data_IF_063763570668
#
_entry.id   IF_063763570668
#
_cell.length_a   1.000
_cell.length_b   1.000
_cell.length_c   1.000
_cell.angle_alpha   90.00
_cell.angle_beta   90.00
_cell.angle_gamma   90.00
#
_symmetry.space_group_name_H-M   'P 1'
#
loop_
_entity.id
_entity.type
_entity.pdbx_description
1 polymer ?
#
# COMPACT_ATOMS: atom_id res chain seq x y z
N UNK A 1 -4.99 37.35 72.75
CA UNK A 1 -5.52 36.97 71.24
C UNK A 1 -4.79 37.99 70.20
N UNK A 2 -3.62 37.25 69.69
CA UNK A 2 -3.43 37.69 68.08
C UNK A 2 -2.30 37.16 67.46
N UNK A 3 -2.11 35.96 67.61
CA UNK A 3 -1.23 34.97 67.08
C UNK A 3 -1.61 33.88 66.20
N UNK A 4 -3.05 34.03 66.07
CA UNK A 4 -2.93 33.25 65.24
C UNK A 4 -3.50 33.55 63.12
N UNK A 5 -3.55 34.71 63.15
CA UNK A 5 -3.79 34.78 61.76
C UNK A 5 -2.46 35.25 60.78
N UNK A 6 -1.14 35.15 61.11
CA UNK A 6 0.05 34.82 60.45
C UNK A 6 0.43 33.18 60.29
N UNK A 7 0.10 32.37 61.08
CA UNK A 7 0.35 31.26 60.49
C UNK A 7 -0.48 30.70 59.68
N UNK A 8 -1.84 31.22 60.11
CA UNK A 8 -2.47 31.15 58.39
C UNK A 8 -2.40 31.46 56.92
N UNK A 9 -1.54 32.94 57.48
CA UNK A 9 -1.08 33.43 55.79
C UNK A 9 -0.24 32.74 55.49
N UNK A 10 0.81 32.36 56.48
CA UNK A 10 2.11 31.19 55.82
C UNK A 10 1.58 30.04 55.30
N UNK A 11 0.43 29.36 55.95
CA UNK A 11 0.18 27.92 55.43
C UNK A 11 -0.38 28.44 54.05
N UNK A 12 -0.86 29.49 53.72
CA UNK A 12 -1.70 30.01 52.28
C UNK A 12 -1.00 30.38 51.30
N UNK A 13 0.72 30.86 51.65
CA UNK A 13 1.81 31.42 50.86
C UNK A 13 2.11 29.67 50.50
N UNK A 14 2.78 28.69 51.69
CA UNK A 14 2.92 28.03 51.21
C UNK A 14 2.32 27.17 49.93
N UNK A 15 0.77 26.82 50.48
CA UNK A 15 -0.20 26.30 49.21
C UNK A 15 -0.07 26.61 48.30
N UNK A 16 0.06 28.16 48.09
CA UNK A 16 0.64 28.85 46.50
C UNK A 16 2.02 28.19 45.90
N UNK A 17 2.84 27.94 46.66
CA UNK A 17 4.21 27.92 45.98
C UNK A 17 4.28 26.36 45.65
N UNK A 18 3.50 25.12 46.01
CA UNK A 18 3.41 24.11 46.32
C UNK A 18 2.41 23.69 44.71
N UNK A 19 1.80 24.46 44.45
CA UNK A 19 0.19 24.30 42.89
C UNK A 19 1.72 23.81 41.63
N UNK A 20 1.19 22.91 41.18
CA UNK A 20 2.08 22.67 40.03
C UNK A 20 1.55 22.96 38.99
N UNK A 21 2.52 24.06 38.54
CA UNK A 21 2.41 25.02 37.43
C UNK A 21 2.41 23.75 35.96
N UNK A 22 0.91 23.59 36.00
CA UNK A 22 0.02 23.11 35.05
C UNK A 22 0.43 24.23 34.18
N UNK A 23 1.34 23.74 32.97
CA UNK A 23 1.77 24.24 31.79
C UNK A 23 0.10 24.18 31.19
N UNK A 24 -1.17 24.87 30.75
CA UNK A 24 -2.21 24.43 30.50
C UNK A 24 -1.08 25.28 29.00
N UNK A 25 -1.01 24.01 28.02
CA UNK A 25 -0.55 24.16 26.74
C UNK A 25 -1.90 24.57 26.09
N UNK A 26 -2.51 25.70 26.16
CA UNK A 26 -3.20 26.05 25.44
C UNK A 26 -2.51 25.86 23.81
N UNK A 27 -4.01 24.92 23.77
CA UNK A 27 -3.60 24.32 21.99
C UNK A 27 -4.14 24.96 21.03
N UNK A 28 -2.72 25.96 20.35
CA UNK A 28 -2.93 26.27 19.50
C UNK A 28 -2.88 25.51 18.13
N UNK A 29 -4.31 26.04 18.22
CA UNK A 29 -4.76 24.89 16.70
C UNK A 29 -3.77 25.62 15.78
N UNK A 30 -3.24 23.84 15.21
CA UNK A 30 -2.56 24.84 14.08
C UNK A 30 -3.29 25.04 12.78
N UNK A 31 -2.27 25.96 12.16
CA UNK A 31 -3.42 26.26 11.17
C UNK A 31 -3.49 25.58 10.21
N UNK A 32 -2.97 23.97 10.06
CA UNK A 32 -3.07 23.14 8.92
C UNK A 32 -3.26 22.10 10.04
N UNK A 33 -4.57 21.55 9.04
CA UNK A 33 -5.67 20.41 9.68
C UNK A 33 -5.46 19.60 8.40
N UNK A 34 -5.52 17.82 9.26
CA UNK A 34 -5.38 16.58 8.48
C UNK A 34 -6.27 15.61 8.38
N UNK A 35 -7.33 15.29 7.58
CA UNK A 35 -8.38 14.76 7.93
C UNK A 35 -7.56 13.36 7.31
N UNK A 36 -7.86 12.59 7.67
CA UNK A 36 -6.77 11.17 7.05
C UNK A 36 -7.79 9.76 7.60
N UNK A 37 -7.79 9.00 6.21
CA UNK A 37 -8.67 7.39 6.21
C UNK A 37 -7.24 6.71 5.47
N UNK A 38 -7.02 5.93 6.53
CA UNK A 38 -5.96 4.72 6.58
C UNK A 38 -6.72 3.60 5.58
N UNK A 39 -6.40 2.74 5.28
CA UNK A 39 -7.14 1.57 4.37
C UNK A 39 -7.65 1.53 3.60
N UNK A 40 -8.59 -0.05 3.12
CA UNK A 40 -9.24 -0.03 2.14
C UNK A 40 -10.67 0.49 2.46
N UNK A 41 -10.95 0.48 4.26
CA UNK A 41 -12.21 1.04 4.31
C UNK A 41 -12.45 2.36 5.00
N UNK A 42 -10.99 3.03 4.93
CA UNK A 42 -10.86 4.57 5.21
C UNK A 42 -10.91 4.71 7.26
N UNK A 43 -11.29 3.49 7.77
CA UNK A 43 -11.13 3.03 9.26
C UNK A 43 -9.78 2.31 9.84
N UNK A 44 -8.66 2.09 8.75
CA UNK A 44 -7.39 2.17 9.36
C UNK A 44 -7.02 0.78 8.70
N UNK A 45 -8.15 -0.43 8.21
CA UNK A 45 -8.27 -1.93 8.02
C UNK A 45 -7.14 -1.94 6.45
N UNK A 46 -6.50 -2.93 6.92
CA UNK A 46 -5.38 -2.94 5.73
C UNK A 46 -4.81 -5.21 5.60
N UNK A 47 -4.75 -4.92 4.63
CA UNK A 47 -4.00 -6.26 4.45
C UNK A 47 -2.43 -6.37 4.63
N UNK A 48 -1.99 -7.49 5.58
CA UNK A 48 -0.39 -7.40 6.04
C UNK A 48 0.52 -7.85 4.60
N UNK A 49 1.68 -7.85 4.32
CA UNK A 49 2.78 -7.90 3.84
C UNK A 49 1.93 -7.53 2.30
N UNK A 50 0.62 -6.00 2.23
CA UNK A 50 0.24 -6.07 1.03
C UNK A 50 0.14 -4.44 0.73
N UNK A 51 0.03 -3.95 -0.09
CA UNK A 51 0.25 -2.31 0.12
C UNK A 51 -1.28 -1.91 0.23
N UNK A 52 -1.28 -0.71 0.77
CA UNK A 52 -2.76 -0.29 1.16
C UNK A 52 -2.55 1.41 1.19
N UNK A 53 -3.37 2.05 1.31
CA UNK A 53 -4.07 3.33 0.59
C UNK A 53 -3.87 4.17 2.14
N UNK A 54 -2.87 5.03 1.99
CA UNK A 54 -3.61 6.34 3.26
C UNK A 54 -3.31 7.53 2.54
N UNK A 55 -4.90 7.82 2.55
CA UNK A 55 -5.56 9.05 1.96
C UNK A 55 -5.89 9.96 2.85
N UNK A 56 -5.62 11.20 2.79
CA UNK A 56 -5.86 12.32 3.56
C UNK A 56 -6.44 13.61 2.70
N UNK A 57 -6.83 14.91 3.91
CA UNK A 57 -6.94 16.11 2.72
C UNK A 57 -6.54 17.17 3.62
N UNK A 58 -5.58 17.74 3.22
CA UNK A 58 -4.52 18.72 3.96
C UNK A 58 -4.90 19.78 3.83
N UNK A 59 -5.44 20.41 4.46
CA UNK A 59 -5.79 21.98 4.58
C UNK A 59 -5.10 22.80 5.12
N UNK A 60 -4.74 24.13 5.00
CA UNK A 60 -3.68 24.97 5.62
C UNK A 60 -4.78 26.35 5.18
N UNK A 61 -4.70 27.36 6.55
CA UNK A 61 -5.34 28.09 6.74
C UNK A 61 -4.44 29.57 7.06
N UNK A 62 -3.19 29.03 6.99
CA UNK A 62 -2.33 29.86 8.04
C UNK A 62 -1.44 30.80 6.57
N UNK A 63 0.02 31.05 6.54
CA UNK A 63 0.79 31.15 5.67
C UNK A 63 0.97 30.35 4.74
N UNK A 64 1.79 30.92 3.37
CA UNK A 64 2.35 29.75 2.77
C UNK A 64 3.76 28.58 3.44
N UNK A 65 3.37 27.64 3.14
CA UNK A 65 3.73 26.77 4.36
C UNK A 65 4.24 25.54 2.89
N UNK A 66 5.69 24.77 2.72
CA UNK A 66 6.10 23.39 2.10
C UNK A 66 6.70 22.64 3.19
N UNK A 67 6.28 21.51 2.95
CA UNK A 67 6.75 20.34 4.26
C UNK A 67 6.45 18.93 3.55
N UNK A 68 6.95 18.12 4.83
CA UNK A 68 6.88 16.63 4.11
C UNK A 68 5.86 15.90 5.11
N UNK A 69 4.91 15.32 4.79
CA UNK A 69 4.11 13.96 5.09
C UNK A 69 5.17 12.94 5.65
N UNK A 70 5.07 12.84 6.80
CA UNK A 70 5.94 11.52 7.15
C UNK A 70 5.30 10.54 7.90
N UNK A 71 5.01 9.31 7.09
CA UNK A 71 4.36 8.38 8.06
C UNK A 71 4.94 6.94 8.50
N UNK A 72 5.07 7.14 9.83
CA UNK A 72 5.96 6.14 10.38
C UNK A 72 5.26 5.19 11.46
N UNK A 73 5.86 3.79 11.75
CA UNK A 73 5.58 2.38 11.86
C UNK A 73 5.85 2.95 13.52
N UNK A 74 5.49 3.21 15.15
CA UNK A 74 6.19 3.28 16.11
C UNK A 74 7.12 1.81 16.30
N UNK A 75 7.98 1.94 16.58
CA UNK A 75 9.12 0.73 16.73
C UNK A 75 9.33 -0.14 15.55
N UNK A 76 9.32 0.40 14.46
CA UNK A 76 9.85 -0.22 13.26
C UNK A 76 11.26 0.68 13.26
N UNK A 77 12.43 -0.05 12.37
CA UNK A 77 13.54 0.40 12.11
C UNK A 77 13.45 1.04 10.79
N UNK A 78 12.43 0.75 9.94
CA UNK A 78 12.58 1.05 8.59
C UNK A 78 12.40 2.50 8.32
N UNK A 79 12.50 3.23 7.42
CA UNK A 79 12.33 4.32 7.11
C UNK A 79 10.71 4.86 6.50
N UNK A 80 10.81 5.97 7.12
CA UNK A 80 9.67 6.52 7.11
C UNK A 80 8.97 6.91 5.61
N UNK A 81 7.80 6.56 5.30
CA UNK A 81 7.20 6.68 4.32
C UNK A 81 6.83 8.53 4.05
N UNK A 82 7.49 9.01 2.61
CA UNK A 82 7.64 10.61 2.94
C UNK A 82 7.07 11.23 1.36
N UNK A 83 6.10 12.16 1.61
CA UNK A 83 5.57 12.79 0.86
C UNK A 83 5.82 14.15 0.82
N UNK A 84 6.57 14.67 0.28
CA UNK A 84 6.76 16.26 -0.48
C UNK A 84 5.28 17.48 -1.04
N UNK A 85 5.17 18.32 0.18
CA UNK A 85 3.64 18.49 0.05
C UNK A 85 4.14 20.44 0.03
N UNK A 86 3.44 20.97 -1.15
CA UNK A 86 3.39 22.24 -1.49
C UNK A 86 2.06 22.55 -1.21
N UNK A 87 1.80 23.63 0.31
CA UNK A 87 1.02 23.96 1.04
C UNK A 87 0.75 25.83 0.68
N UNK A 88 0.09 26.30 0.08
CA UNK A 88 -0.14 27.80 -0.23
C UNK A 88 -1.41 28.17 0.67
N UNK A 89 -1.08 29.76 1.21
CA UNK A 89 -2.01 29.96 2.15
C UNK A 89 -3.92 29.97 1.36
N UNK A 90 -4.59 28.94 2.42
CA UNK A 90 -6.17 28.74 1.45
C UNK A 90 -6.11 27.53 0.98
N UNK A 91 -4.65 27.01 0.90
CA UNK A 91 -4.66 25.52 -0.06
C UNK A 91 -5.89 24.14 0.40
N UNK A 92 -6.34 23.54 0.16
CA UNK A 92 -6.82 22.38 0.39
C UNK A 92 -6.70 21.10 -0.87
N UNK A 93 -5.70 20.09 -0.39
CA UNK A 93 -5.48 18.99 -0.84
C UNK A 93 -5.46 17.83 -0.45
N UNK A 94 -6.73 17.09 -1.46
CA UNK A 94 -6.14 15.95 -1.03
C UNK A 94 -5.13 14.80 -2.14
N UNK A 95 -4.20 14.11 -1.11
CA UNK A 95 -3.48 13.03 -1.41
C UNK A 95 -3.59 11.49 -0.77
N UNK A 96 -2.97 10.91 -1.34
CA UNK A 96 -3.06 9.46 -1.24
C UNK A 96 -1.25 8.71 -1.08
N UNK A 97 -0.93 8.30 0.06
CA UNK A 97 0.31 7.68 0.21
C UNK A 97 0.18 6.13 0.37
N UNK A 98 0.78 5.63 -0.48
CA UNK A 98 1.05 4.06 -0.85
C UNK A 98 2.11 3.47 0.61
N UNK A 99 1.21 2.63 1.47
CA UNK A 99 2.09 2.24 2.14
C UNK A 99 1.95 0.25 2.40
N UNK A 100 2.80 0.38 2.81
CA UNK A 100 3.20 -1.43 3.16
C UNK A 100 4.12 -1.74 4.65
N UNK A 101 3.25 -2.90 5.05
CA UNK A 101 4.26 -3.29 6.30
C UNK A 101 3.68 -5.00 6.37
N UNK A 102 5.20 -5.13 6.59
CA UNK A 102 4.92 -7.01 6.74
C UNK A 102 4.78 -7.67 8.31
N UNK A 103 4.40 -6.71 9.33
CA UNK A 103 3.97 -6.32 10.31
C UNK A 103 2.65 -5.97 10.99
N UNK A 104 1.52 -6.48 11.76
CA UNK A 104 0.36 -6.33 11.94
C UNK A 104 0.45 -5.12 13.11
N UNK A 105 0.59 -3.87 12.59
CA UNK A 105 0.70 -2.48 13.58
C UNK A 105 -1.00 -2.04 13.47
N UNK A 106 -1.09 -1.79 14.76
CA UNK A 106 -2.34 -1.28 15.38
C UNK A 106 -2.42 0.31 15.31
N UNK A 107 -1.45 0.76 15.40
CA UNK A 107 -1.27 2.45 15.15
C UNK A 107 -0.15 2.71 14.47
N UNK A 108 -0.20 3.91 13.63
CA UNK A 108 0.80 4.42 12.96
C UNK A 108 1.16 6.38 13.15
N UNK A 109 2.08 6.89 13.38
CA UNK A 109 2.32 7.94 13.63
C UNK A 109 2.00 8.95 12.21
N UNK A 110 1.56 9.36 11.65
CA UNK A 110 1.35 10.78 10.41
C UNK A 110 2.24 11.84 11.49
N UNK A 111 3.03 12.45 11.05
CA UNK A 111 3.29 13.93 11.17
C UNK A 111 3.71 14.61 9.96
N UNK A 112 3.52 16.49 10.12
CA UNK A 112 4.13 17.12 9.24
C UNK A 112 4.88 17.64 9.54
N UNK A 113 6.02 17.90 8.76
CA UNK A 113 7.27 18.40 9.13
C UNK A 113 7.66 19.24 8.26
N UNK A 114 8.32 21.00 8.39
CA UNK A 114 8.33 22.11 8.25
C UNK A 114 9.68 22.40 8.12
N UNK A 115 10.72 22.34 7.49
CA UNK A 115 12.08 23.35 7.80
C UNK A 115 12.76 22.00 8.71
N UNK A 116 12.46 20.62 8.53
CA UNK A 116 13.06 19.61 9.55
C UNK A 116 12.46 19.63 11.15
N UNK A 117 11.59 20.67 11.52
CA UNK A 117 10.74 20.49 12.81
C UNK A 117 8.88 20.17 12.67
N UNK A 118 8.99 19.17 13.62
CA UNK A 118 7.53 18.69 13.29
C UNK A 118 6.59 19.45 13.81
N UNK A 119 5.53 20.00 12.83
CA UNK A 119 4.44 20.85 12.85
C UNK A 119 3.25 20.48 13.67
N UNK A 120 2.83 19.42 12.90
CA UNK A 120 1.67 18.45 13.54
C UNK A 120 1.95 17.21 13.60
N UNK A 121 1.32 16.34 14.24
CA UNK A 121 1.38 14.82 14.53
C UNK A 121 -0.23 14.64 14.81
N UNK A 122 -0.25 13.32 14.26
CA UNK A 122 -1.61 12.16 14.95
C UNK A 122 -1.51 10.97 15.18
N UNK A 123 -1.61 10.44 16.04
CA UNK A 123 -1.51 8.85 15.76
C UNK A 123 -2.70 7.79 14.84
N UNK A 124 -2.59 7.23 14.36
CA UNK A 124 -4.05 6.78 12.95
C UNK A 124 -3.77 5.60 13.68
N UNK A 125 -5.18 4.94 13.79
CA UNK A 125 -5.94 3.80 14.28
C UNK A 125 -5.79 2.63 12.75
N UNK A 126 -4.81 1.54 13.51
CA UNK A 126 -5.03 0.54 12.17
C UNK A 126 -5.82 -0.61 12.90
N UNK A 127 -5.93 -1.18 11.66
CA UNK A 127 -6.76 -2.69 11.88
C UNK A 127 -6.26 -3.68 10.80
N UNK A 128 -5.05 -4.50 11.22
CA UNK A 128 -4.12 -5.23 10.45
C UNK A 128 -4.63 -6.30 10.31
N UNK A 129 -4.68 -7.00 9.16
CA UNK A 129 -5.61 -8.56 8.93
C UNK A 129 -4.25 -9.07 8.63
N UNK A 130 -3.71 -9.97 9.53
CA UNK A 130 -2.38 -10.84 9.91
C UNK A 130 -2.53 -12.47 9.31
N UNK A 131 -3.78 -12.71 9.04
CA UNK A 131 -4.04 -14.05 9.03
C UNK A 131 -3.94 -14.23 6.93
N UNK A 132 -3.42 -14.91 6.78
CA UNK A 132 -4.07 -15.77 4.81
C UNK A 132 -6.08 -15.25 4.64
N UNK A 133 -6.11 -14.64 5.64
CA UNK A 133 -7.93 -14.08 5.28
C UNK A 133 -8.20 -14.20 3.72
N UNK A 134 -9.47 -14.03 3.48
CA UNK A 134 -10.10 -13.54 1.92
C UNK A 134 -10.40 -12.47 2.37
N UNK A 135 -9.70 -11.19 1.65
CA UNK A 135 -10.90 -10.09 2.21
C UNK A 135 -11.54 -9.61 0.91
N UNK A 136 -12.98 -9.23 1.34
CA UNK A 136 -13.70 -9.05 0.23
C UNK A 136 -14.33 -7.46 0.79
N UNK A 137 -13.79 -6.34 -0.76
CA UNK A 137 -14.47 -5.08 -0.25
C UNK A 137 -15.51 -5.04 -0.80
N UNK A 138 -16.18 -4.61 -0.09
CA UNK A 138 -17.91 -3.83 -0.60
C UNK A 138 -17.83 -2.84 -1.03
N UNK A 139 -17.71 -2.48 -2.39
CA UNK A 139 -18.29 -0.82 -2.92
C UNK A 139 -19.42 -0.87 -3.15
N UNK A 140 -20.39 -0.19 -1.70
CA UNK A 140 -21.71 -0.11 -1.41
C UNK A 140 -21.97 1.64 -0.67
N UNK A 141 -23.15 1.85 -1.22
CA UNK A 141 -23.86 2.78 0.17
C UNK A 141 -24.07 2.28 1.57
N UNK A 142 -24.67 0.37 0.83
CA UNK A 142 -25.53 -0.06 1.87
C UNK A 142 -24.55 -1.07 3.00
N UNK A 143 -23.76 -0.29 3.64
CA UNK A 143 -23.12 -1.14 5.05
C UNK A 143 -23.48 -2.46 5.45
N UNK A 144 -24.62 -3.20 5.07
CA UNK A 144 -25.07 -4.66 5.70
C UNK A 144 -25.04 -5.40 4.68
N UNK A 145 -24.94 -5.09 3.17
CA UNK A 145 -24.44 -6.21 2.12
C UNK A 145 -23.70 -7.09 2.54
N UNK A 146 -24.04 -8.32 2.07
CA UNK A 146 -23.47 -9.70 2.23
C UNK A 146 -22.89 -9.73 3.59
N UNK A 147 -23.41 -9.17 4.63
CA UNK A 147 -23.19 -9.38 5.90
C UNK A 147 -23.09 -10.76 6.41
N UNK A 148 -23.58 -11.57 5.74
CA UNK A 148 -23.63 -13.55 6.09
C UNK A 148 -22.43 -14.02 5.67
N UNK A 149 -21.19 -13.43 5.01
CA UNK A 149 -20.15 -13.98 4.22
C UNK A 149 -19.42 -13.97 5.54
N UNK A 150 -19.52 -12.68 6.09
CA UNK A 150 -18.34 -12.54 7.36
C UNK A 150 -18.31 -13.51 8.49
N UNK A 151 -19.27 -14.46 8.89
CA UNK A 151 -18.87 -15.43 9.79
C UNK A 151 -18.75 -17.14 8.37
N UNK A 152 -18.16 -16.93 7.12
CA UNK A 152 -18.61 -17.87 6.63
C UNK A 152 -17.18 -17.98 5.89
N UNK A 153 -16.80 -19.24 5.49
CA UNK A 153 -15.23 -19.52 5.12
C UNK A 153 -14.76 -19.77 3.98
N UNK A 154 -15.07 -18.60 3.23
CA UNK A 154 -15.11 -18.89 1.28
C UNK A 154 -13.80 -19.91 1.27
N UNK A 155 -12.78 -19.59 1.15
CA UNK A 155 -12.06 -20.87 1.24
C UNK A 155 -11.90 -21.73 2.49
N UNK A 156 -12.13 -22.54 2.61
CA UNK A 156 -11.52 -23.36 3.89
C UNK A 156 -10.30 -23.44 4.43
N UNK A 157 -10.21 -23.24 6.00
CA UNK A 157 -8.88 -22.76 6.81
C UNK A 157 -8.95 -21.35 6.70
N UNK A 158 -9.45 -20.51 5.82
CA UNK A 158 -9.18 -19.08 6.25
C UNK A 158 -10.52 -18.50 6.50
N UNK A 159 -9.88 -17.39 7.36
CA UNK A 159 -11.15 -16.13 7.72
C UNK A 159 -11.42 -15.44 6.26
N UNK A 160 -12.80 -15.18 6.10
CA UNK A 160 -13.92 -13.93 5.20
C UNK A 160 -13.58 -12.65 6.08
N UNK A 161 -12.67 -11.63 5.82
CA UNK A 161 -12.99 -10.67 5.94
C UNK A 161 -13.46 -9.51 5.46
N UNK A 162 -14.81 -8.88 5.57
CA UNK A 162 -15.66 -7.85 4.93
C UNK A 162 -14.80 -6.53 4.62
N UNK A 163 -14.64 -5.65 4.16
CA UNK A 163 -14.08 -4.68 3.88
C UNK A 163 -14.57 -3.62 3.45
N UNK A 164 -15.33 -2.95 3.77
CA UNK A 164 -16.38 -2.02 3.78
C UNK A 164 -16.18 -0.48 2.88
N UNK A 165 -16.34 -0.20 1.75
CA UNK A 165 -15.77 0.93 0.93
C UNK A 165 -16.76 1.93 0.30
N UNK A 166 -15.95 2.83 0.71
CA UNK A 166 -16.59 4.06 -0.25
C UNK A 166 -16.16 4.26 -1.31
N UNK A 167 -16.90 5.02 -2.56
CA UNK A 167 -16.70 5.30 -3.65
C UNK A 167 -15.10 5.96 -3.54
N UNK A 168 -15.05 7.49 -2.94
CA UNK A 168 -14.19 8.09 -2.80
C UNK A 168 -13.10 7.31 -2.14
N UNK A 169 -13.05 6.55 -1.47
CA UNK A 169 -11.50 5.80 -1.41
C UNK A 169 -11.13 5.34 -2.15
N UNK A 170 -11.71 4.42 -3.21
CA UNK A 170 -11.27 3.48 -4.41
C UNK A 170 -10.12 4.06 -4.68
N UNK A 171 -8.65 3.09 -4.79
CA UNK A 171 -7.86 4.29 -5.14
C UNK A 171 -7.52 4.01 -6.74
N UNK A 172 -6.42 4.45 -7.18
CA UNK A 172 -6.28 4.86 -8.97
C UNK A 172 -5.15 4.24 -9.17
N UNK A 173 -4.69 2.90 -8.97
CA UNK A 173 -3.82 2.49 -9.09
C UNK A 173 -3.61 0.85 -8.72
N UNK A 174 -3.69 -0.16 -9.37
CA UNK A 174 -4.14 -1.66 -8.64
C UNK A 174 -3.31 -2.11 -8.11
N UNK A 175 -2.00 -1.77 -7.64
CA UNK A 175 -1.31 -2.27 -6.77
C UNK A 175 -1.91 -1.92 -4.88
N UNK A 176 -2.95 -0.93 -5.36
CA UNK A 176 -3.54 -0.38 -3.98
C UNK A 176 -4.65 -1.25 -3.74
N UNK A 177 -5.11 -1.91 -4.60
CA UNK A 177 -5.97 -3.20 -4.48
C UNK A 177 -5.67 -4.82 -4.34
N UNK A 178 -4.63 -4.79 -4.72
CA UNK A 178 -3.75 -6.40 -4.30
C UNK A 178 -4.23 -7.21 -3.01
N UNK A 179 -4.12 -6.01 -1.90
CA UNK A 179 -4.70 -7.01 -0.85
C UNK A 179 -5.79 -7.74 -0.37
N UNK A 180 -6.87 -6.95 -1.12
CA UNK A 180 -8.11 -7.35 -1.78
C UNK A 180 -8.23 -8.79 -2.71
N UNK A 181 -8.89 -9.51 -1.96
CA UNK A 181 -9.43 -10.79 -3.11
C UNK A 181 -10.18 -10.83 -4.11
N UNK A 182 -11.58 -10.39 -3.83
CA UNK A 182 -12.72 -9.96 -3.69
C UNK A 182 -13.03 -8.58 -3.53
N UNK A 183 -14.08 -8.02 -5.15
CA UNK A 183 -14.25 -6.50 -5.10
C UNK A 183 -15.88 -6.92 -5.57
N UNK A 184 -16.85 -6.37 -4.15
CA UNK A 184 -18.41 -6.16 -4.44
C UNK A 184 -18.62 -5.12 -5.17
N UNK A 185 -18.87 -4.68 -6.29
CA UNK A 185 -19.49 -3.61 -6.70
C UNK A 185 -20.95 -3.36 -6.79
N UNK A 186 -21.98 -2.31 -5.98
CA UNK A 186 -23.55 -2.52 -5.39
C UNK A 186 -24.08 -0.65 -5.64
N UNK A 187 -24.60 -0.44 -6.11
CA UNK A 187 -25.33 1.14 -6.08
C UNK A 187 -24.70 1.48 -6.25
N UNK A 188 -23.25 1.77 -6.84
CA UNK A 188 -22.48 2.87 -7.14
C UNK A 188 -22.17 2.77 -8.60
N UNK A 189 -22.57 4.40 -8.90
CA UNK A 189 -22.26 5.03 -10.83
C UNK A 189 -20.81 4.67 -11.12
N UNK A 190 -20.58 3.51 -11.50
CA UNK A 190 -19.03 3.66 -12.12
C UNK A 190 -18.56 4.34 -12.73
N UNK A 191 -19.55 4.99 -13.82
CA UNK A 191 -19.45 6.42 -14.58
C UNK A 191 -18.61 7.27 -14.25
N UNK A 192 -18.90 7.47 -12.35
CA UNK A 192 -18.32 8.91 -11.91
C UNK A 192 -16.84 8.32 -11.62
N UNK A 193 -16.38 7.16 -11.03
CA UNK A 193 -15.24 6.96 -11.05
C UNK A 193 -14.27 7.84 -12.03
N UNK A 194 -13.09 8.17 -11.79
CA UNK A 194 -12.04 9.05 -12.65
C UNK A 194 -11.42 7.19 -13.84
N UNK A 195 -11.48 8.10 -14.79
CA UNK A 195 -10.19 6.84 -15.94
C UNK A 195 -9.27 6.21 -15.37
N UNK A 196 -8.54 6.51 -14.35
CA UNK A 196 -7.70 5.89 -13.89
C UNK A 196 -7.94 5.04 -12.57
N UNK A 197 -9.03 5.06 -11.76
CA UNK A 197 -9.71 4.38 -10.57
C UNK A 197 -9.98 3.23 -11.83
N UNK A 198 -11.18 3.20 -12.85
CA UNK A 198 -11.70 2.50 -13.39
C UNK A 198 -10.58 1.32 -14.32
N UNK A 199 -9.61 2.31 -14.71
CA UNK A 199 -8.02 1.12 -15.34
C UNK A 199 -7.47 0.77 -13.74
N UNK A 200 -7.43 1.14 -12.76
CA UNK A 200 -7.29 0.10 -11.67
C UNK A 200 -8.03 -0.87 -11.16
N UNK A 201 -9.27 -0.87 -11.43
CA UNK A 201 -10.06 -1.77 -10.95
C UNK A 201 -9.95 -2.90 -12.36
N UNK A 202 -10.11 -2.64 -13.78
CA UNK A 202 -10.04 -3.26 -15.11
C UNK A 202 -7.95 -3.66 -14.89
N UNK A 203 -7.11 -3.25 -14.06
CA UNK A 203 -5.99 -3.93 -13.90
C UNK A 203 -5.82 -4.83 -13.30
N UNK A 204 -6.17 -4.53 -11.94
CA UNK A 204 -6.56 -5.50 -10.71
C UNK A 204 -6.90 -6.57 -11.35
N UNK A 205 -8.11 -6.58 -11.83
CA UNK A 205 -9.02 -8.09 -12.19
C UNK A 205 -8.14 -8.88 -13.44
N UNK A 206 -7.32 -8.07 -14.15
CA UNK A 206 -6.57 -8.75 -15.25
C UNK A 206 -5.26 -9.55 -13.71
N UNK A 207 -4.97 -9.04 -13.42
CA UNK A 207 -3.89 -9.42 -11.82
C UNK A 207 -4.13 -10.54 -11.54
N UNK A 208 -5.71 -10.49 -11.63
CA UNK A 208 -6.07 -11.80 -10.83
C UNK A 208 -7.51 -11.68 -9.98
N UNK A 209 -7.68 -9.91 -9.47
CA UNK A 209 -9.15 -9.82 -8.74
C UNK A 209 -10.29 -10.46 -9.38
N UNK A 210 -11.55 -10.80 -8.36
CA UNK A 210 -12.33 -11.51 -8.30
C UNK A 210 -13.23 -10.10 -8.26
N UNK A 211 -13.91 -9.79 -9.38
CA UNK A 211 -14.96 -8.41 -9.04
C UNK A 211 -16.46 -9.28 -9.58
N UNK A 212 -17.29 -9.03 -8.27
CA UNK A 212 -18.76 -9.15 -8.66
C UNK A 212 -19.15 -8.04 -8.67
N UNK A 213 -20.24 -8.07 -9.37
CA UNK A 213 -20.79 -6.76 -10.15
C UNK A 213 -22.92 -6.92 -9.52
N UNK A 214 -23.32 -6.46 -9.02
CA UNK A 214 -24.55 -6.33 -8.20
C UNK A 214 -25.35 -5.95 -10.18
N UNK A 215 -26.64 -6.56 -10.08
CA UNK A 215 -27.40 -6.28 -11.20
C UNK A 215 -28.62 -5.62 -10.20
N UNK A 216 -30.08 -5.43 -11.34
CA UNK A 216 -31.07 -4.86 -10.57
C UNK A 216 -31.81 -3.74 -11.13
N UNK A 217 -31.99 -3.12 -11.16
CA UNK A 217 -32.73 -1.22 -11.12
C UNK A 217 -31.87 -0.79 -11.76
N UNK A 218 -30.44 -0.86 -11.13
CA UNK A 218 -29.47 0.06 -11.20
C UNK A 218 -28.74 -0.34 -11.75
N UNK A 219 -28.51 -2.25 -12.72
CA UNK A 219 -27.58 -2.39 -12.99
C UNK A 219 -26.30 -1.74 -14.24
N UNK A 220 -27.83 -0.84 -14.94
CA UNK A 220 -26.85 -0.14 -16.30
C UNK A 220 -25.82 0.81 -15.87
N UNK A 221 -26.61 1.77 -14.60
CA UNK A 221 -25.16 2.49 -13.83
C UNK A 221 -24.29 2.17 -12.99
N UNK A 222 -24.60 0.91 -12.83
CA UNK A 222 -23.12 -0.05 -11.70
C UNK A 222 -22.09 -0.36 -12.89
N UNK A 223 -22.97 -1.04 -14.01
CA UNK A 223 -21.65 -1.51 -15.51
C UNK A 223 -21.70 -0.73 -16.08
N UNK A 224 -21.91 0.72 -16.44
CA UNK A 224 -21.65 2.10 -17.38
C UNK A 224 -20.25 1.61 -17.65
N UNK A 225 -19.45 2.16 -16.25
CA UNK A 225 -17.87 2.23 -16.46
C UNK A 225 -17.35 1.11 -15.93
N UNK A 226 -17.84 0.19 -16.45
CA UNK A 226 -17.05 -1.38 -16.48
C UNK A 226 -17.43 -1.91 -17.69
N UNK A 227 -17.69 -1.42 -18.23
CA UNK A 227 -18.49 -1.96 -20.00
C UNK A 227 -17.06 -2.67 -20.47
N UNK A 228 -15.92 -2.43 -20.44
CA UNK A 228 -15.09 -3.36 -21.08
C UNK A 228 -14.56 -4.25 -20.66
N UNK A 229 -14.91 -4.51 -19.55
CA UNK A 229 -14.60 -5.92 -18.42
C UNK A 229 -15.75 -6.78 -18.47
N UNK A 230 -17.18 -6.26 -18.95
CA UNK A 230 -18.15 -6.66 -18.12
C UNK A 230 -18.69 -8.55 -19.09
N UNK A 231 -19.18 -9.58 -18.20
CA UNK A 231 -19.28 -10.92 -19.27
C UNK A 231 -20.67 -11.00 -19.85
N UNK A 232 -21.17 -9.57 -19.96
CA UNK A 232 -22.43 -10.03 -20.65
C UNK A 232 -22.75 -8.06 -20.66
N UNK A 233 -23.55 -7.91 -21.60
CA UNK A 233 -24.80 -6.88 -22.38
C UNK A 233 -25.89 -6.82 -21.48
N UNK A 234 -26.24 -5.58 -20.36
CA UNK A 234 -27.33 -5.57 -20.18
C UNK A 234 -28.50 -4.81 -21.01
N UNK A 235 -29.67 -5.44 -21.59
CA UNK A 235 -30.72 -4.80 -22.38
C UNK A 235 -31.42 -3.85 -21.73
N UNK A 236 -32.24 -3.59 -22.19
CA UNK A 236 -33.03 -2.49 -21.59
C UNK A 236 -34.56 -3.46 -20.80
N UNK A 237 -35.09 -2.48 -19.49
CA UNK A 237 -35.71 -3.81 -18.96
C UNK A 237 -35.53 -4.39 -18.07
N UNK A 238 -36.91 -5.11 -16.96
CA UNK A 238 -36.77 -6.22 -16.19
C UNK A 238 -37.18 -7.43 -16.77
N UNK A 239 -36.60 -8.70 -16.48
CA UNK A 239 -37.95 -10.10 -16.16
C UNK A 239 -38.13 -10.03 -14.81
N UNK A 240 -39.19 -9.85 -14.63
CA UNK A 240 -40.18 -10.36 -13.76
C UNK A 240 -40.63 -11.55 -12.95
N UNK A 241 -41.16 -12.29 -12.21
CA UNK A 241 -41.28 -13.45 -11.77
C UNK A 241 -40.43 -14.96 -12.20
N UNK A 242 -38.79 -14.20 -12.00
CA UNK A 242 -37.82 -15.55 -13.14
C UNK A 242 -37.50 -16.22 -11.17
N UNK A 243 -37.77 -17.73 -11.43
CA UNK A 243 -37.41 -18.76 -10.68
C UNK A 243 -36.28 -18.87 -10.24
N UNK A 244 -36.30 -18.26 -8.66
CA UNK A 244 -34.97 -18.81 -7.86
C UNK A 244 -34.49 -20.36 -7.87
N UNK A 245 -35.31 -20.97 -8.42
CA UNK A 245 -34.45 -22.27 -8.11
C UNK A 245 -33.02 -23.04 -8.97
N UNK A 246 -32.76 -21.64 -9.83
CA UNK A 246 -31.56 -21.92 -10.02
C UNK A 246 -30.45 -21.41 -9.22
N UNK A 247 -30.33 -20.61 -8.56
CA UNK A 247 -30.11 -19.97 -7.48
C UNK A 247 -29.83 -21.49 -6.10
N UNK A 248 -31.13 -21.72 -6.12
CA UNK A 248 -31.14 -22.62 -4.80
C UNK A 248 -29.90 -24.21 -5.21
N UNK A 249 -30.13 -24.58 -6.60
CA UNK A 249 -29.26 -25.39 -7.17
C UNK A 249 -27.89 -25.52 -6.65
N UNK A 250 -27.51 -24.33 -6.72
CA UNK A 250 -26.00 -23.70 -6.99
C UNK A 250 -25.90 -24.00 -5.21
N UNK A 251 -26.72 -23.04 -4.87
CA UNK A 251 -26.20 -22.91 -3.17
C UNK A 251 -26.35 -24.46 -2.15
N UNK A 252 -26.57 -25.64 -2.94
CA UNK A 252 -26.61 -27.36 -2.93
C UNK A 252 -27.76 -27.59 -1.64
N UNK A 253 -29.06 -26.78 -1.60
CA UNK A 253 -30.04 -26.65 -0.66
C UNK A 253 -31.17 -26.52 -1.66
N UNK A 254 -32.16 -27.81 -1.81
CA UNK A 254 -33.36 -27.61 -2.60
C UNK A 254 -34.36 -27.48 -1.76
N UNK A 255 -35.15 -26.05 -1.74
CA UNK A 255 -36.33 -25.91 -0.85
C UNK A 255 -35.85 -24.42 -0.15
N UNK A 256 -36.07 -23.20 -0.94
CA UNK A 256 -36.30 -21.92 -0.14
C UNK A 256 -38.15 -21.60 -0.12
N UNK A 257 -38.81 -21.86 0.72
CA UNK A 257 -39.75 -21.01 0.92
C UNK A 257 -39.52 -19.28 0.74
N UNK A 258 -38.45 -19.37 0.89
CA UNK A 258 -38.02 -18.10 1.62
C UNK A 258 -37.69 -16.68 -0.01
N UNK A 259 -37.47 -17.25 -0.89
CA UNK A 259 -37.14 -17.01 -1.85
C UNK A 259 -38.33 -16.99 -2.81
N UNK A 260 -39.35 -17.25 -2.82
CA UNK A 260 -40.94 -17.84 -3.60
C UNK A 260 -41.52 -17.16 -4.09
N UNK A 261 -41.05 -15.54 -3.79
CA UNK A 261 -41.89 -14.22 -4.59
C UNK A 261 -41.70 -14.24 -5.79
N UNK A 262 -41.29 -14.71 -6.10
CA UNK A 262 -40.21 -14.42 -8.03
C UNK A 262 -39.24 -13.41 -7.87
N UNK A 263 -37.95 -13.25 -8.40
CA UNK A 263 -37.20 -12.52 -8.91
C UNK A 263 -37.26 -11.76 -9.79
N UNK A 264 -36.69 -10.51 -9.75
CA UNK A 264 -36.18 -9.50 -10.48
C UNK A 264 -35.23 -9.42 -11.17
N UNK A 265 -34.48 -9.55 -12.15
CA UNK A 265 -33.77 -9.76 -13.25
C UNK A 265 -32.93 -8.86 -14.74
N UNK A 266 -32.32 -8.10 -14.50
CA UNK A 266 -32.31 -7.56 -15.92
C UNK A 266 -31.89 -8.90 -17.27
N UNK A 267 -32.14 -8.36 -18.29
CA UNK A 267 -32.17 -8.91 -19.88
C UNK A 267 -30.93 -8.75 -19.70
N UNK A 268 -29.96 -9.77 -20.52
CA UNK A 268 -28.51 -10.16 -20.74
C UNK A 268 -28.54 -10.45 -22.03
N UNK A 269 -27.54 -10.27 -22.91
CA UNK A 269 -26.68 -11.47 -23.65
C UNK A 269 -25.35 -11.60 -23.12
N UNK A 270 -24.77 -12.48 -23.31
CA UNK A 270 -23.45 -13.61 -23.24
C UNK A 270 -22.46 -12.84 -23.87
N UNK A 271 -21.25 -11.94 -23.13
CA UNK A 271 -20.24 -11.92 -24.04
C UNK A 271 -19.27 -13.18 -24.55
N UNK A 272 -18.50 -13.39 -25.44
CA UNK A 272 -17.63 -14.55 -26.04
C UNK A 272 -16.88 -14.70 -24.74
N UNK A 273 -17.32 -15.84 -24.56
CA UNK A 273 -16.47 -16.41 -23.43
C UNK A 273 -16.59 -16.39 -21.95
N UNK A 274 -17.88 -16.11 -21.66
CA UNK A 274 -18.56 -15.45 -20.81
C UNK A 274 -19.67 -17.01 -20.44
N UNK A 275 -19.78 -17.21 -19.33
CA UNK A 275 -20.47 -18.41 -18.92
C UNK A 275 -21.68 -18.24 -17.84
N UNK A 276 -23.10 -18.85 -18.28
CA UNK A 276 -23.91 -18.98 -17.14
C UNK A 276 -23.52 -19.92 -15.92
N UNK A 277 -23.38 -19.61 -14.68
CA UNK A 277 -23.40 -20.66 -13.65
C UNK A 277 -24.51 -21.80 -13.15
N UNK A 278 -25.92 -21.34 -13.74
CA UNK A 278 -27.11 -21.51 -13.25
C UNK A 278 -28.19 -22.13 -14.14
N UNK A 279 -27.89 -21.60 -15.35
CA UNK A 279 -28.63 -21.84 -16.94
C UNK A 279 -29.48 -21.07 -16.76
N UNK A 280 -29.84 -20.11 -16.40
CA UNK A 280 -30.78 -18.89 -16.60
C UNK A 280 -30.00 -17.68 -16.83
N UNK A 281 -29.20 -17.76 -16.79
CA UNK A 281 -27.92 -16.15 -16.65
C UNK A 281 -28.73 -15.16 -15.80
N UNK A 282 -28.60 -16.02 -13.95
CA UNK A 282 -28.82 -15.06 -13.17
C UNK A 282 -27.46 -14.44 -12.97
N UNK A 283 -26.75 -15.47 -12.51
CA UNK A 283 -25.09 -15.47 -12.32
C UNK A 283 -23.86 -15.65 -13.91
N UNK A 284 -23.60 -14.85 -13.78
CA UNK A 284 -22.55 -14.97 -15.19
C UNK A 284 -21.46 -14.83 -14.78
N UNK A 285 -20.20 -15.24 -15.46
CA UNK A 285 -18.94 -15.36 -15.45
C UNK A 285 -18.40 -15.10 -16.35
N UNK A 286 -17.23 -14.49 -16.58
CA UNK A 286 -16.21 -13.59 -17.71
C UNK A 286 -14.80 -14.25 -17.09
N UNK A 287 -13.80 -14.59 -17.61
CA UNK A 287 -12.74 -14.91 -17.43
C UNK A 287 -12.14 -13.59 -18.00
N UNK A 288 -10.91 -12.95 -17.21
CA UNK A 288 -10.38 -11.13 -17.84
C UNK A 288 -8.86 -11.48 -17.70
N UNK A 289 -8.07 -11.98 -17.83
CA UNK A 289 -6.39 -11.91 -17.72
C UNK A 289 -6.58 -13.03 -16.90
N UNK A 290 -6.08 -12.97 -15.45
CA UNK A 290 -5.99 -14.29 -14.23
C UNK A 290 -6.94 -13.87 -13.43
N UNK A 291 -7.86 -13.25 -13.73
CA UNK A 291 -8.84 -13.16 -12.77
C UNK A 291 -10.74 -13.15 -13.74
N UNK A 292 -11.39 -12.80 -12.80
CA UNK A 292 -12.99 -12.79 -13.43
C UNK A 292 -13.31 -11.73 -13.43
N UNK A 293 -14.74 -11.84 -13.95
CA UNK A 293 -15.87 -10.70 -13.55
C UNK A 293 -17.17 -11.34 -13.54
N UNK A 294 -17.90 -11.58 -12.48
CA UNK A 294 -19.28 -12.04 -11.77
C UNK A 294 -20.13 -11.43 -12.03
N UNK A 295 -21.07 -11.53 -13.01
CA UNK A 295 -22.25 -10.56 -13.20
C UNK A 295 -23.78 -11.06 -12.42
N UNK A 296 -24.23 -10.64 -11.15
CA UNK A 296 -25.21 -11.50 -10.78
C UNK A 296 -26.39 -10.45 -11.19
N UNK A 297 -27.57 -11.19 -12.41
CA UNK A 297 -28.65 -9.83 -13.32
C UNK A 297 -29.46 -9.81 -12.22
N UNK A 298 -29.25 -10.02 -11.04
CA UNK A 298 -30.52 -9.25 -9.78
C UNK A 298 -29.98 -8.68 -8.80
N UNK A 299 -30.78 -7.97 -8.04
CA UNK A 299 -30.03 -6.66 -6.72
C UNK A 299 -29.69 -7.84 -5.89
N UNK A 300 -28.21 -7.88 -5.53
CA UNK A 300 -27.99 -8.72 -4.20
C UNK A 300 -28.37 -8.52 -2.95
N UNK A 301 -29.25 -7.37 -2.79
CA UNK A 301 -30.10 -6.90 -1.34
C UNK A 301 -31.03 -7.93 -1.77
N UNK A 302 -31.67 -9.49 -2.42
CA UNK A 302 -32.94 -9.49 -2.63
C UNK A 302 -32.33 -11.08 -1.61
N UNK A 303 -31.09 -11.35 -1.41
CA UNK A 303 -30.81 -12.43 -0.85
C UNK A 303 -30.37 -12.39 0.62
N UNK A 304 -30.19 -10.69 1.45
CA UNK A 304 -30.53 -10.67 2.71
C UNK A 304 -31.31 -11.52 3.35
N UNK A 305 -32.33 -12.20 3.56
CA UNK A 305 -33.32 -12.85 4.30
C UNK A 305 -32.46 -14.01 3.63
N UNK A 306 -31.74 -14.48 2.67
CA UNK A 306 -31.81 -15.84 2.53
C UNK A 306 -30.62 -16.87 3.32
N UNK A 307 -31.32 -17.30 4.05
CA UNK A 307 -30.27 -18.29 5.02
C UNK A 307 -29.18 -18.71 4.09
N UNK A 308 -29.48 -19.38 2.98
CA UNK A 308 -28.56 -20.40 2.19
C UNK A 308 -27.79 -19.39 1.28
N UNK A 309 -27.58 -17.64 1.57
CA UNK A 309 -26.88 -16.94 0.37
C UNK A 309 -25.07 -17.42 1.08
N UNK A 310 -24.71 -17.58 1.75
CA UNK A 310 -23.33 -18.30 1.93
C UNK A 310 -23.18 -19.33 1.51
N UNK A 311 -24.11 -20.02 1.25
CA UNK A 311 -24.03 -21.47 0.43
C UNK A 311 -23.65 -21.15 -1.09
N UNK A 312 -24.58 -20.20 -1.58
CA UNK A 312 -24.57 -19.96 -2.95
C UNK A 312 -22.97 -18.92 -3.29
N UNK A 313 -22.29 -18.43 -2.25
CA UNK A 313 -21.54 -17.60 -2.86
C UNK A 313 -19.89 -18.24 -2.38
N UNK A 314 -20.27 -19.04 -1.44
CA UNK A 314 -18.74 -20.10 -1.14
C UNK A 314 -18.16 -20.24 -2.41
N UNK A 315 -18.64 -21.58 -2.97
CA UNK A 315 -18.31 -22.36 -4.45
C UNK A 315 -18.16 -20.93 -5.56
N UNK A 316 -19.03 -19.90 -5.75
CA UNK A 316 -18.64 -18.83 -6.48
C UNK A 316 -17.28 -17.68 -6.55
N UNK A 317 -17.38 -17.31 -5.21
CA UNK A 317 -16.40 -16.57 -4.83
C UNK A 317 -14.90 -17.52 -4.42
N UNK A 318 -15.22 -18.80 -4.51
CA UNK A 318 -13.72 -19.43 -4.15
C UNK A 318 -12.53 -19.16 -4.66
N UNK A 319 -11.64 -18.83 -4.29
CA UNK A 319 -10.12 -18.27 -4.90
C UNK A 319 -9.61 -19.41 -4.91
N UNK A 320 -9.35 -20.26 -6.75
CA UNK A 320 -8.09 -21.74 -6.75
C UNK A 320 -7.12 -20.94 -5.95
N UNK A 321 -6.05 -22.27 -5.53
CA UNK A 321 -4.66 -21.83 -4.69
C UNK A 321 -4.07 -20.86 -6.08
N UNK A 322 -4.11 -19.38 -5.62
CA UNK A 322 -3.30 -18.93 -6.51
C UNK A 322 -1.50 -18.87 -5.82
N UNK A 323 -0.58 -18.47 -7.01
CA UNK A 323 0.96 -18.68 -6.57
C UNK A 323 0.80 -17.26 -5.82
N UNK A 324 0.67 -17.26 -4.79
CA UNK A 324 1.09 -15.74 -4.32
C UNK A 324 2.26 -15.27 -4.45
N UNK A 325 2.37 -14.04 -5.06
CA UNK A 325 3.44 -13.58 -5.42
C UNK A 325 4.09 -12.87 -3.72
N UNK A 326 5.37 -13.68 -3.25
CA UNK A 326 5.50 -13.89 -2.23
C UNK A 326 5.70 -12.04 -1.41
N UNK A 327 5.64 -11.56 -0.24
CA UNK A 327 5.60 -10.37 0.34
C UNK A 327 7.30 -9.64 -0.01
N UNK A 328 8.03 -10.61 -0.33
CA UNK A 328 9.44 -10.14 -0.62
C UNK A 328 9.48 -9.49 -1.76
N UNK A 329 8.89 -9.72 -2.65
CA UNK A 329 8.78 -9.33 -3.99
C UNK A 329 8.01 -7.89 -3.89
N UNK A 330 7.07 -7.70 -3.58
CA UNK A 330 6.05 -6.06 -3.07
C UNK A 330 6.92 -5.04 -1.93
N UNK A 331 7.77 -5.82 -1.24
CA UNK A 331 8.40 -4.71 -0.08
C UNK A 331 9.98 -4.95 -0.43
N UNK A 332 10.48 -5.59 -0.79
CA UNK A 332 11.82 -5.46 -1.60
C UNK A 332 11.31 -4.77 -3.01
N UNK A 333 11.62 -3.36 -3.05
CA UNK A 333 11.78 -2.97 -4.20
C UNK A 333 13.62 -3.80 -4.59
N UNK A 334 13.57 -4.39 -4.50
CA UNK A 334 14.34 -4.97 -5.28
C UNK A 334 14.40 -3.98 -6.57
N UNK A 335 15.07 -3.17 -6.25
CA UNK A 335 15.17 -2.08 -7.24
C UNK A 335 16.11 -2.74 -8.57
N UNK A 336 15.54 -3.18 -9.44
CA UNK A 336 15.97 -4.51 -9.92
C UNK A 336 16.97 -3.67 -11.09
N UNK A 337 16.51 -2.49 -11.25
CA UNK A 337 17.61 -1.52 -11.81
C UNK A 337 18.70 -0.90 -11.08
N UNK A 338 18.59 -0.76 -9.78
CA UNK A 338 19.86 -0.73 -8.80
C UNK A 338 20.24 -2.46 -8.59
N UNK A 339 19.84 -3.14 -8.61
CA UNK A 339 20.49 -4.80 -8.29
C UNK A 339 21.05 -4.75 -9.80
N UNK A 340 20.66 -4.41 -11.19
CA UNK A 340 21.49 -4.71 -12.52
C UNK A 340 22.48 -3.13 -12.81
N UNK A 341 22.73 -2.31 -12.03
CA UNK A 341 23.46 -1.38 -11.83
C UNK A 341 24.33 -1.56 -10.95
N UNK A 342 24.46 -2.63 -9.97
CA UNK A 342 25.48 -3.48 -9.59
C UNK A 342 26.70 -3.45 -10.10
N UNK A 343 26.96 -3.22 -11.15
CA UNK A 343 27.72 -3.14 -12.14
C UNK A 343 29.22 -3.48 -11.23
N UNK A 344 29.87 -4.06 -11.43
CA UNK A 344 31.20 -4.61 -10.86
C UNK A 344 32.28 -3.42 -10.81
N UNK A 345 32.23 -2.59 -11.77
CA UNK A 345 32.64 -1.21 -11.67
C UNK A 345 32.46 -0.10 -10.61
N UNK A 346 31.49 -0.29 -9.33
CA UNK A 346 31.30 0.00 -8.16
C UNK A 346 31.40 -0.26 -7.21
N UNK A 347 32.05 -1.91 -7.44
CA UNK A 347 32.27 -2.15 -6.05
C UNK A 347 33.77 -1.58 -5.80
N UNK A 348 33.82 -0.89 -4.51
CA UNK A 348 35.28 -0.57 -3.90
C UNK A 348 36.37 -1.36 -3.60
N UNK A 349 37.52 -1.32 -3.77
CA UNK A 349 38.42 -1.66 -3.81
C UNK A 349 38.65 -2.62 -2.69
N UNK A 350 38.89 -3.62 -2.13
CA UNK A 350 38.77 -4.68 -0.81
C UNK A 350 39.67 -4.06 0.06
N UNK A 351 39.10 -3.49 1.13
CA UNK A 351 39.68 -2.66 2.63
C UNK A 351 41.07 -3.31 2.71
N UNK A 352 40.88 -4.65 2.76
CA UNK A 352 42.65 -5.79 2.55
C UNK A 352 43.45 -4.77 1.80
N UNK A 353 43.03 -4.49 0.47
CA UNK A 353 44.12 -4.21 -0.73
C UNK A 353 44.75 -2.92 -0.02
N UNK A 354 43.31 -1.92 0.40
CA UNK A 354 43.79 -0.89 0.89
C UNK A 354 44.48 -0.54 1.56
N UNK A 355 44.51 -1.63 2.72
CA UNK A 355 45.19 -1.60 3.61
C UNK A 355 46.74 -1.91 3.76
N UNK A 356 46.79 -2.94 2.93
CA UNK A 356 48.37 -3.34 2.29
C UNK A 356 48.78 -2.53 1.81
N UNK A 357 48.21 -1.48 0.84
CA UNK A 357 49.24 -0.40 0.33
C UNK A 357 49.27 0.72 1.26
N UNK A 358 48.41 1.11 1.55
CA UNK A 358 48.60 2.03 2.83
C UNK A 358 50.31 1.52 4.34
N UNK A 359 49.98 0.16 4.48
CA UNK A 359 50.96 -0.09 5.09
C UNK A 359 52.34 -0.14 4.36
N UNK A 360 52.18 -0.84 2.95
CA UNK A 360 53.18 -0.55 2.09
C UNK A 360 54.41 0.74 2.15
N UNK A 361 53.50 2.14 1.93
CA UNK A 361 53.89 3.13 1.43
C UNK A 361 53.93 3.55 2.62
N UNK A 362 53.62 3.34 3.71
CA UNK A 362 53.85 3.83 5.32
C UNK A 362 56.08 3.35 5.52
N UNK A 363 55.57 1.86 5.02
CA UNK A 363 56.89 1.06 5.81
C UNK A 363 58.34 1.73 4.54
N UNK A 364 57.64 1.68 3.07
CA UNK A 364 58.31 2.33 2.04
C UNK A 364 59.23 3.42 2.44
N UNK A 365 58.66 4.16 2.80
CA UNK A 365 58.82 5.54 2.93
C UNK A 365 59.22 6.16 4.16
N UNK A 366 59.49 5.54 5.31
CA UNK A 366 59.90 5.79 6.57
C UNK A 366 60.82 4.86 6.82
N UNK A 367 60.89 3.20 7.61
CA UNK A 367 61.58 2.76 7.97
C UNK A 367 62.88 2.18 6.89
N UNK A 368 62.06 1.76 6.07
CA UNK A 368 63.11 1.33 4.39
C UNK A 368 63.80 2.14 4.03
N UNK A 369 63.58 3.24 3.55
CA UNK A 369 64.03 4.69 2.77
C UNK A 369 65.03 5.04 3.98
N UNK A 370 64.72 5.35 5.78
CA UNK A 370 65.80 4.83 6.07
C UNK A 370 66.65 4.16 6.80
N UNK A 371 66.24 3.25 6.71
CA UNK A 371 67.80 1.70 6.74
C UNK A 371 68.91 1.92 5.81
N UNK A 372 67.99 2.11 4.10
CA UNK A 372 68.85 2.46 3.22
C UNK A 372 69.98 3.29 3.08
N UNK A 373 69.23 4.57 3.33
CA UNK A 373 70.02 6.02 3.53
C UNK A 373 71.20 5.80 4.76
N UNK A 374 70.76 5.01 5.93
CA UNK A 374 71.67 4.80 7.21
C UNK A 374 73.00 4.00 7.01
N UNK A 375 72.41 2.79 5.97
CA UNK A 375 73.27 1.90 5.31
C UNK A 375 74.54 2.53 4.49
N UNK A 376 73.77 3.28 3.52
CA UNK A 376 75.13 4.36 2.33
C UNK A 376 75.68 5.24 3.01
N UNK A 377 75.41 5.76 4.57
CA UNK A 377 76.00 6.81 5.07
C UNK A 377 75.37 8.41 4.41
N UNK A 378 74.51 8.41 3.97
CA UNK A 378 73.86 9.15 3.33
C UNK A 378 72.39 9.98 4.07
N UNK A 379 72.43 9.79 4.61
CA UNK A 379 71.11 10.39 5.84
C UNK A 379 70.61 11.64 4.98
N UNK A 380 71.26 12.75 4.66
CA UNK A 380 71.11 14.05 3.95
C UNK A 380 70.76 13.72 2.74
N UNK A 381 70.38 12.84 2.08
CA UNK A 381 69.53 12.60 0.62
C UNK A 381 68.27 12.73 0.92
N UNK A 382 67.56 12.15 2.46
CA UNK A 382 66.26 12.16 2.42
C UNK A 382 65.02 12.78 2.17
N UNK A 383 65.69 14.10 1.78
CA UNK A 383 64.77 15.51 1.24
C UNK A 383 64.76 15.29 -0.13
N UNK A 384 65.44 14.53 -0.97
CA UNK A 384 65.08 13.80 -2.35
C UNK A 384 64.61 12.84 -2.61
N UNK A 385 65.22 11.95 -1.36
CA UNK A 385 64.07 10.24 -1.72
C UNK A 385 62.91 10.39 -1.08
N UNK A 386 62.54 10.95 -0.28
CA UNK A 386 61.25 10.88 0.16
C UNK A 386 60.39 11.92 -0.88
N UNK A 387 60.47 12.57 -1.51
CA UNK A 387 59.49 13.13 -2.65
C UNK A 387 59.25 12.33 -3.76
N UNK A 388 60.66 11.84 -4.39
CA UNK A 388 60.69 10.73 -5.43
C UNK A 388 60.03 9.69 -5.27
N UNK A 389 59.79 8.84 -3.92
CA UNK A 389 59.73 7.86 -3.72
C UNK A 389 57.48 8.46 -3.44
N UNK A 390 57.22 9.23 -3.14
CA UNK A 390 56.14 9.66 -3.16
C UNK A 390 55.35 9.71 -4.91
N UNK A 391 56.26 10.48 -5.41
CA UNK A 391 56.37 10.86 -6.88
C UNK A 391 55.73 8.79 -7.54
N UNK A 392 56.87 8.61 -7.28
CA UNK A 392 56.81 7.30 -7.94
C UNK A 392 55.61 6.24 -7.43
N UNK A 393 55.70 6.38 -6.80
CA UNK A 393 53.97 5.70 -5.84
C UNK A 393 52.88 6.28 -6.20
N UNK A 394 52.29 7.24 -6.43
CA UNK A 394 51.63 8.15 -7.07
C UNK A 394 51.26 7.51 -8.29
N UNK A 395 52.57 7.84 -9.09
CA UNK A 395 52.27 7.12 -10.51
C UNK A 395 52.11 5.58 -10.60
N UNK A 396 52.43 4.44 -9.84
CA UNK A 396 52.12 3.79 -9.53
C UNK A 396 50.43 3.30 -9.59
N UNK A 397 50.14 4.03 -8.59
CA UNK A 397 48.63 4.09 -7.76
C UNK A 397 47.57 4.40 -9.19
N UNK A 398 48.07 5.69 -9.74
CA UNK A 398 47.50 6.13 -11.00
C UNK A 398 46.98 5.15 -11.89
N UNK A 399 48.48 4.31 -12.08
CA UNK A 399 48.41 3.06 -13.31
C UNK A 399 47.49 1.65 -13.34
N UNK A 400 47.55 1.59 -11.55
CA UNK A 400 47.00 0.50 -11.07
C UNK A 400 45.47 0.90 -11.69
N UNK A 401 45.46 1.89 -11.01
CA UNK A 401 43.59 2.20 -11.10
C UNK A 401 43.25 2.69 -12.38
N UNK A 402 43.89 2.73 -13.75
CA UNK A 402 44.05 2.78 -15.04
C UNK A 402 43.51 1.31 -15.48
N UNK A 403 44.42 0.12 -15.29
CA UNK A 403 44.15 -0.71 -15.66
C UNK A 403 43.40 -1.43 -15.11
N UNK A 404 42.67 -1.15 -13.62
CA UNK A 404 41.65 -1.81 -12.97
C UNK A 404 40.03 -1.53 -13.00
N UNK A 405 40.09 0.32 -13.50
CA UNK A 405 38.66 0.42 -14.10
C UNK A 405 38.48 0.05 -15.67
N UNK A 406 39.52 0.25 -16.24
CA UNK A 406 39.09 -0.17 -17.67
C UNK A 406 38.75 1.39 -18.63
N UNK A 407 39.11 1.35 -19.88
CA UNK A 407 38.36 2.12 -20.61
C UNK A 407 37.31 2.02 -21.65
N UNK A 408 36.99 1.05 -21.01
CA UNK A 408 35.26 0.93 -21.85
C UNK A 408 33.98 1.57 -21.29
N UNK A 409 33.44 2.36 -22.32
CA UNK A 409 31.87 3.04 -21.45
C UNK A 409 31.08 1.31 -20.99
N UNK A 410 30.55 1.12 -20.24
CA UNK A 410 29.63 -0.18 -20.03
C UNK A 410 27.77 0.71 -20.14
N UNK A 411 27.42 0.64 -21.51
CA UNK A 411 25.75 0.70 -21.37
C UNK A 411 24.77 -0.81 -20.90
N UNK A 412 23.85 -0.32 -20.10
CA UNK A 412 23.40 -1.62 -19.35
C UNK A 412 22.22 -1.39 -19.69
N UNK A 413 21.24 -2.32 -20.59
CA UNK A 413 19.70 -2.03 -20.97
C UNK A 413 19.36 -3.34 -20.51
N UNK A 414 17.96 -2.60 -19.56
CA UNK A 414 17.32 -3.67 -18.81
C UNK A 414 15.68 -3.67 -19.68
N UNK A 415 15.31 -4.60 -20.28
CA UNK A 415 13.92 -4.67 -20.76
C UNK A 415 12.75 -5.64 -19.72
N UNK A 416 11.51 -5.08 -19.03
CA UNK A 416 11.17 -6.06 -18.73
C UNK A 416 9.82 -5.95 -19.58
N UNK A 417 9.27 -7.56 -20.02
CA UNK A 417 8.18 -7.76 -20.65
C UNK A 417 6.86 -8.91 -19.24
N UNK A 418 5.86 -8.25 -19.66
CA UNK A 418 4.96 -8.51 -19.00
C UNK A 418 4.23 -9.36 -20.23
N UNK A 419 3.82 -11.21 -20.03
CA UNK A 419 2.68 -11.64 -21.16
C UNK A 419 1.43 -12.40 -20.18
N UNK A 420 0.69 -12.39 -20.81
CA UNK A 420 -0.54 -13.18 -20.37
C UNK A 420 -0.89 -14.00 -21.68
N UNK A 421 -1.10 -15.18 -21.36
CA UNK A 421 -1.81 -15.98 -22.07
C UNK A 421 -3.27 -16.17 -22.22
N UNK A 422 -3.76 -15.65 -23.67
CA UNK A 422 -5.23 -15.31 -23.62
C UNK A 422 -6.41 -15.84 -23.21
#
# INVERSE_FOLDING_TARGET
>A
MTRLPRLLLLALLALLVLAPAGAARAGQQSPVTLDVRAGYDGHGQYNVGHWFPVGMVVANAGGDLRGTIEWVFPGDSAPAFRYAIDLPRGARKQVTIPVITTRGYAVAELSLVVDGKQVLSQAVRLTPIDTDGIIVGVLSSDQTLLSSLSTTQLVSGYTTVMSRMSADLLPDDAMLLEGLDVIVIHDVATATLSDRQRAALADWVRLGGTLLVSGGPDAQRVAEGLDAIMPAQIAAGLRTEVSAQPLERLAGRGGAADLAQGLTANQITLRPGARSLDGENLIVVGDVGAGRVIFAAFDLTLLRAWRAEPNLWKPILSIEDRMQIGHSFRERNENLVAGTIQLAALNLPSPAILLLLIVTYILVVGPVNFLVLRRLRRVDLAWVTTPALVAIFLLGAYGVSFVLRGTRPQVSQLALVQSFEG
#
